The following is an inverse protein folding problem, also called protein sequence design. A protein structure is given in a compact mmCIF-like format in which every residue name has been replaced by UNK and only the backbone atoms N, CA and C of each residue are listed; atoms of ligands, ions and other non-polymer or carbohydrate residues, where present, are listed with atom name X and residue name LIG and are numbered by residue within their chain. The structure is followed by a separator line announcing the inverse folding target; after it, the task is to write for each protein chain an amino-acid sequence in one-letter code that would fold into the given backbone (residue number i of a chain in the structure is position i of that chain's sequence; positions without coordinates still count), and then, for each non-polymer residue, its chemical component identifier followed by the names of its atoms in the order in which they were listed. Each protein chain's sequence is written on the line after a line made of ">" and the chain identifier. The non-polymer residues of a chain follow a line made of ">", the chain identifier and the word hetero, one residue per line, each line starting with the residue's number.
data_IF_836464978354
#
_entry.id   IF_836464978354
#
_cell.length_a   1.000
_cell.length_b   1.000
_cell.length_c   1.000
_cell.angle_alpha   90.00
_cell.angle_beta   90.00
_cell.angle_gamma   90.00
#
_symmetry.space_group_name_H-M   'P 1'
#
loop_
_entity.id
_entity.type
_entity.pdbx_description
1 polymer ?
#
# COMPACT_ATOMS: atom_id res chain seq x y z
N UNK A 1 -48.64 -15.98 50.62
CA UNK A 1 -47.50 -15.57 50.42
C UNK A 1 -46.84 -16.51 49.76
N UNK A 2 -46.81 -16.31 48.37
CA UNK A 2 -45.52 -16.90 47.65
C UNK A 2 -45.99 -16.52 46.24
N UNK A 3 -45.17 -15.74 45.27
CA UNK A 3 -44.69 -15.38 43.73
C UNK A 3 -44.18 -16.22 43.48
N UNK A 4 -44.26 -17.44 42.18
CA UNK A 4 -43.13 -18.13 41.25
C UNK A 4 -43.45 -16.45 40.98
N UNK A 5 -41.49 -16.17 40.89
CA UNK A 5 -40.80 -15.51 39.53
C UNK A 5 -39.96 -16.65 38.57
N UNK A 6 -40.44 -15.97 37.85
CA UNK A 6 -39.76 -16.79 36.25
C UNK A 6 -38.14 -15.88 35.86
N UNK A 7 -37.11 -16.58 36.08
CA UNK A 7 -36.48 -16.12 35.40
C UNK A 7 -36.27 -15.53 33.89
N UNK A 8 -36.59 -14.76 33.43
CA UNK A 8 -36.81 -14.69 31.83
C UNK A 8 -34.42 -14.08 31.55
N UNK A 9 -34.17 -15.36 30.85
CA UNK A 9 -32.46 -15.44 30.35
C UNK A 9 -32.89 -14.94 29.38
N UNK A 10 -32.40 -13.38 28.99
CA UNK A 10 -31.81 -12.60 28.56
C UNK A 10 -30.49 -12.87 27.17
N UNK A 11 -31.00 -13.44 26.79
CA UNK A 11 -29.22 -13.92 25.94
C UNK A 11 -28.49 -12.36 25.36
N UNK A 12 -27.74 -11.59 26.01
CA UNK A 12 -27.28 -10.59 25.27
C UNK A 12 -26.54 -11.63 23.77
N UNK A 13 -26.92 -11.01 22.48
CA UNK A 13 -25.91 -11.13 21.29
C UNK A 13 -24.82 -10.17 21.97
N UNK A 14 -23.64 -10.60 22.22
CA UNK A 14 -22.32 -10.40 21.72
C UNK A 14 -21.99 -10.51 19.67
N UNK A 15 -22.40 -9.10 19.87
CA UNK A 15 -21.72 -9.34 18.40
C UNK A 15 -20.53 -9.19 18.34
N UNK A 16 -19.91 -10.26 17.63
CA UNK A 16 -18.33 -10.21 17.66
C UNK A 16 -18.16 -9.49 15.99
N UNK A 17 -17.25 -8.77 16.35
CA UNK A 17 -16.85 -7.24 15.34
C UNK A 17 -15.32 -8.17 14.92
N UNK A 18 -15.92 -8.79 13.59
CA UNK A 18 -14.53 -9.66 13.10
C UNK A 18 -13.67 -8.29 12.37
N UNK A 19 -12.89 -8.14 12.78
CA UNK A 19 -11.54 -7.37 12.41
C UNK A 19 -10.96 -8.36 10.86
N UNK A 20 -11.19 -7.78 9.71
CA UNK A 20 -10.73 -8.64 8.90
C UNK A 20 -9.23 -9.43 9.39
N UNK A 21 -9.30 -10.98 9.13
CA UNK A 21 -8.53 -11.46 9.87
C UNK A 21 -7.50 -12.28 8.51
N UNK A 22 -6.26 -11.51 8.28
CA UNK A 22 -5.64 -11.43 6.75
C UNK A 22 -4.74 -10.11 6.62
N UNK A 23 -3.59 -9.96 5.95
CA UNK A 23 -3.01 -9.19 5.38
C UNK A 23 -3.82 -7.88 4.51
N UNK A 24 -3.92 -6.97 4.83
CA UNK A 24 -5.01 -5.82 4.60
C UNK A 24 -4.40 -4.64 3.45
N UNK A 25 -4.67 -5.00 2.41
CA UNK A 25 -4.58 -4.11 1.28
C UNK A 25 -4.46 -2.46 1.29
N UNK A 26 -3.87 -1.92 0.38
CA UNK A 26 -3.72 -0.49 0.07
C UNK A 26 -4.54 0.14 -0.62
N UNK A 27 -5.34 0.92 -0.46
CA UNK A 27 -6.41 1.16 -2.07
C UNK A 27 -5.26 2.79 -2.71
N UNK A 28 -5.27 2.87 -4.15
CA UNK A 28 -4.54 3.64 -4.80
C UNK A 28 -5.78 3.72 -5.63
N UNK A 29 -5.62 5.20 -5.65
CA UNK A 29 -6.75 6.07 -6.66
C UNK A 29 -5.93 6.97 -7.47
N UNK A 30 -5.81 6.82 -8.69
CA UNK A 30 -4.79 7.44 -9.98
C UNK A 30 -6.19 7.99 -10.98
N UNK A 31 -6.60 9.09 -10.86
CA UNK A 31 -7.41 10.27 -12.23
C UNK A 31 -9.05 8.46 -11.83
N UNK A 32 -9.58 8.07 -12.86
CA UNK A 32 -10.40 6.94 -12.79
C UNK A 32 -10.41 5.78 -12.41
N UNK A 33 -8.91 5.59 -12.24
CA UNK A 33 -8.77 3.94 -11.51
C UNK A 33 -9.22 3.86 -10.10
N UNK A 34 -8.98 2.96 -9.38
CA UNK A 34 -8.88 2.12 -7.96
C UNK A 34 -8.19 0.94 -8.39
N UNK A 35 -7.27 0.52 -7.62
CA UNK A 35 -6.58 -0.49 -7.40
C UNK A 35 -6.25 -0.98 -6.29
N UNK A 36 -6.35 -1.95 -5.53
CA UNK A 36 -6.28 -2.95 -4.10
C UNK A 36 -4.76 -3.30 -5.12
N UNK A 37 -4.10 -2.87 -3.45
CA UNK A 37 -2.71 -3.31 -3.67
C UNK A 37 -2.29 -4.18 -2.16
N UNK A 38 -2.26 -5.69 -2.44
CA UNK A 38 -1.59 -6.20 -1.34
C UNK A 38 -0.25 -6.31 -1.06
N UNK A 39 -0.21 -6.28 0.08
CA UNK A 39 1.31 -6.28 1.04
C UNK A 39 2.26 -7.72 0.07
N UNK A 40 3.66 -7.37 -0.34
CA UNK A 40 4.64 -8.00 -0.37
C UNK A 40 5.37 -8.67 0.58
N UNK A 41 4.99 -7.76 1.73
CA UNK A 41 5.32 -8.45 3.28
C UNK A 41 4.93 -7.77 4.47
N UNK A 42 4.46 -8.01 5.36
CA UNK A 42 4.03 -7.91 6.88
C UNK A 42 4.03 -8.30 7.92
N UNK A 43 4.34 -7.59 9.13
CA UNK A 43 4.20 -8.10 10.39
C UNK A 43 3.27 -8.95 10.60
N UNK A 44 3.21 -9.95 11.12
CA UNK A 44 1.60 -10.68 11.29
C UNK A 44 2.18 -11.55 12.60
N UNK A 45 1.57 -11.20 13.79
CA UNK A 45 1.65 -11.48 14.95
C UNK A 45 3.14 -11.73 15.83
N UNK A 46 4.11 -11.15 15.45
CA UNK A 46 5.42 -10.57 15.57
C UNK A 46 6.37 -11.54 14.56
N UNK A 47 5.84 -11.86 13.26
CA UNK A 47 6.53 -13.15 12.05
C UNK A 47 6.52 -12.08 10.81
N UNK A 48 7.82 -12.17 10.69
CA UNK A 48 7.53 -11.42 9.25
C UNK A 48 7.19 -12.47 8.19
N UNK A 49 5.95 -12.27 7.91
CA UNK A 49 5.57 -13.16 6.49
C UNK A 49 6.33 -11.90 4.89
N UNK A 50 6.31 -12.94 4.21
CA UNK A 50 6.67 -12.16 2.56
C UNK A 50 5.70 -12.86 2.06
N UNK A 51 5.01 -12.06 1.10
CA UNK A 51 4.22 -12.57 0.08
C UNK A 51 4.93 -12.69 -1.52
N UNK A 52 4.63 -13.93 -2.15
CA UNK A 52 5.23 -13.75 -3.97
C UNK A 52 3.76 -13.31 -4.68
N UNK A 53 4.08 -12.15 -5.15
CA UNK A 53 3.00 -11.48 -5.65
C UNK A 53 3.72 -10.32 -7.06
N UNK A 54 3.10 -10.59 -8.44
CA UNK A 54 3.58 -8.92 -9.11
C UNK A 54 2.87 -7.62 -8.91
N UNK A 55 3.66 -6.43 -8.19
CA UNK A 55 3.13 -5.25 -7.96
C UNK A 55 1.89 -4.86 -9.19
N UNK A 56 1.00 -4.76 -8.66
CA UNK A 56 0.46 -3.95 -9.63
C UNK A 56 0.70 -3.14 -10.06
N UNK A 57 0.33 -2.44 -11.58
CA UNK A 57 0.25 -1.69 -12.72
C UNK A 57 -0.03 -0.96 -13.17
N UNK A 58 -0.08 0.57 -12.72
CA UNK A 58 -1.26 1.65 -13.16
C UNK A 58 -0.35 2.43 -14.33
N UNK A 59 -1.37 2.42 -15.59
CA UNK A 59 -1.03 3.72 -16.46
C UNK A 59 -1.78 4.85 -16.10
N UNK A 60 -1.19 6.11 -16.00
CA UNK A 60 -1.49 7.24 -15.77
C UNK A 60 -1.32 8.52 -16.41
N UNK A 61 -2.08 9.19 -16.54
CA UNK A 61 -1.20 10.37 -17.53
C UNK A 61 -0.90 11.38 -16.58
N UNK A 62 0.12 12.31 -17.28
CA UNK A 62 0.80 13.50 -16.87
C UNK A 62 -0.52 14.03 -15.52
N UNK A 63 0.21 14.56 -15.09
CA UNK A 63 -0.74 15.77 -13.72
C UNK A 63 -1.87 15.21 -13.81
N UNK A 64 -1.63 13.80 -12.97
CA UNK A 64 -2.41 12.73 -12.32
C UNK A 64 -2.37 12.88 -10.56
N UNK A 65 -3.25 13.32 -10.18
CA UNK A 65 -2.76 13.06 -8.67
C UNK A 65 -3.29 11.56 -8.10
N UNK A 66 -2.24 11.57 -7.60
CA UNK A 66 -2.41 9.86 -6.88
C UNK A 66 -2.74 9.97 -5.36
N UNK A 67 -3.83 8.99 -4.96
CA UNK A 67 -4.37 8.96 -3.56
C UNK A 67 -4.28 7.24 -3.02
N UNK A 68 -3.70 7.39 -1.93
CA UNK A 68 -3.54 6.18 -1.43
C UNK A 68 -4.05 6.50 -0.08
N UNK A 69 -4.83 4.77 0.16
CA UNK A 69 -5.12 4.98 1.31
C UNK A 69 -5.03 3.90 2.23
N UNK A 70 -4.46 3.56 3.53
CA UNK A 70 -3.98 2.56 3.94
C UNK A 70 -4.92 2.24 5.16
N UNK A 71 -4.98 1.25 5.60
CA UNK A 71 -5.75 0.00 6.70
C UNK A 71 -5.28 1.55 7.97
N UNK A 72 -6.28 1.37 8.78
CA UNK A 72 -6.89 2.36 9.83
C UNK A 72 -5.49 2.01 11.02
N UNK A 73 -5.25 0.43 10.88
CA UNK A 73 -4.14 0.23 11.66
C UNK A 73 -2.90 0.21 10.88
N UNK A 74 -2.56 0.36 10.14
CA UNK A 74 -0.85 1.23 9.57
C UNK A 74 -0.88 2.50 9.39
N UNK A 75 -2.34 2.97 9.32
CA UNK A 75 -2.29 4.80 10.01
C UNK A 75 -2.09 5.12 11.47
N UNK A 76 -2.38 3.93 12.21
CA UNK A 76 -2.04 4.41 14.35
C UNK A 76 -0.70 4.13 14.07
N UNK A 77 0.04 3.42 13.68
CA UNK A 77 1.65 2.51 13.42
C UNK A 77 2.19 3.47 12.74
N UNK A 78 1.71 4.29 11.94
CA UNK A 78 2.44 5.38 11.15
C UNK A 78 3.14 4.52 9.79
N UNK A 79 3.35 5.21 9.08
CA UNK A 79 3.54 5.01 7.37
C UNK A 79 4.15 6.49 6.69
N UNK A 80 4.93 5.93 5.35
CA UNK A 80 5.37 6.94 4.65
C UNK A 80 5.16 6.38 3.27
N UNK A 81 5.92 6.67 2.03
CA UNK A 81 5.65 6.44 1.02
C UNK A 81 7.43 6.41 0.42
N UNK A 82 8.02 5.51 -0.24
CA UNK A 82 9.38 5.25 -0.72
C UNK A 82 8.90 5.85 -2.20
N UNK A 83 9.61 6.63 -3.03
CA UNK A 83 9.59 6.61 -4.44
C UNK A 83 10.82 5.72 -5.23
N UNK A 84 10.82 4.96 -5.86
CA UNK A 84 11.58 4.20 -6.80
C UNK A 84 11.80 4.13 -8.30
N UNK A 85 12.41 3.73 -8.78
CA UNK A 85 13.09 3.86 -10.26
C UNK A 85 12.11 2.54 -10.94
N UNK A 86 12.19 2.37 -11.90
CA UNK A 86 10.85 0.96 -12.59
C UNK A 86 11.84 -0.29 -12.58
N UNK A 87 12.86 -0.15 -11.41
CA UNK A 87 13.06 -1.82 -11.17
C UNK A 87 13.30 -1.57 -9.84
N UNK A 88 12.74 -1.03 -8.60
CA UNK A 88 13.01 -1.44 -7.58
C UNK A 88 14.61 -1.22 -7.34
N UNK A 89 15.35 -0.57 -7.85
CA UNK A 89 16.82 -0.64 -7.51
C UNK A 89 17.50 0.62 -7.18
N UNK A 90 17.08 2.04 -7.63
CA UNK A 90 17.18 3.13 -6.87
C UNK A 90 16.04 3.63 -6.04
N UNK A 91 16.17 4.22 -4.85
CA UNK A 91 14.89 5.28 -4.01
C UNK A 91 15.25 6.67 -4.70
N UNK A 92 14.32 7.00 -5.01
CA UNK A 92 14.41 8.85 -5.80
C UNK A 92 14.18 9.58 -4.09
N UNK A 93 12.86 9.22 -3.95
CA UNK A 93 12.67 10.10 -2.72
C UNK A 93 11.48 9.04 -1.61
N UNK A 94 11.06 10.24 -1.14
CA UNK A 94 10.50 9.55 0.70
C UNK A 94 9.61 10.64 0.73
N UNK A 95 8.28 9.95 1.21
CA UNK A 95 7.07 11.27 1.36
C UNK A 95 6.81 10.79 2.55
N UNK A 96 7.05 11.59 4.26
CA UNK A 96 6.52 11.20 5.18
C UNK A 96 4.83 11.50 5.29
N UNK A 97 4.07 10.70 6.35
CA UNK A 97 3.19 10.99 6.10
C UNK A 97 2.85 11.04 7.63
N UNK A 98 1.99 11.56 8.66
CA UNK A 98 2.03 11.80 9.60
C UNK A 98 0.78 11.13 10.63
N UNK A 99 1.71 10.39 11.62
CA UNK A 99 1.00 9.64 12.08
C UNK A 99 -0.45 9.60 12.62
N UNK A 100 -1.37 8.58 12.35
CA UNK A 100 -2.97 8.78 12.24
C UNK A 100 -3.34 9.04 11.30
N UNK A 101 -2.84 9.95 10.27
CA UNK A 101 -3.47 10.11 9.02
C UNK A 101 -3.52 8.99 8.11
N UNK A 102 -4.92 8.30 7.49
CA UNK A 102 -4.87 7.31 6.58
C UNK A 102 -5.07 7.77 5.22
N UNK A 103 -4.94 8.28 4.98
CA UNK A 103 -5.11 9.11 3.36
C UNK A 103 -3.77 9.89 2.96
N UNK A 104 -3.28 9.68 1.73
CA UNK A 104 -2.18 10.58 1.56
C UNK A 104 -2.68 11.49 -0.19
N UNK A 105 -2.78 12.86 -0.37
CA UNK A 105 -3.25 13.05 -1.63
C UNK A 105 -2.50 14.03 -2.31
N UNK A 106 -0.79 14.23 -2.14
CA UNK A 106 -0.12 14.83 -2.45
C UNK A 106 1.05 14.56 -3.44
N UNK A 107 0.84 13.65 -4.13
CA UNK A 107 2.08 12.72 -4.93
C UNK A 107 1.19 12.87 -6.60
N UNK A 108 1.79 13.43 -7.30
CA UNK A 108 1.60 14.34 -8.36
C UNK A 108 2.51 13.39 -9.67
N UNK A 109 2.15 12.95 -10.41
CA UNK A 109 2.65 11.89 -11.37
C UNK A 109 3.46 12.78 -12.25
N UNK A 110 3.54 13.92 -12.70
CA UNK A 110 4.95 14.85 -13.06
C UNK A 110 5.99 15.19 -12.37
N UNK A 111 5.86 15.13 -11.05
CA UNK A 111 7.00 15.51 -10.14
C UNK A 111 8.03 14.28 -10.01
N UNK A 112 7.27 13.00 -10.45
CA UNK A 112 8.39 11.94 -10.21
C UNK A 112 9.24 11.46 -11.65
N UNK A 113 10.50 11.74 -11.30
CA UNK A 113 11.20 11.23 -12.84
C UNK A 113 12.02 10.00 -12.65
N UNK A 114 11.66 8.80 -13.05
CA UNK A 114 11.29 8.52 -14.65
C UNK A 114 9.63 8.66 -15.14
N UNK A 115 9.77 8.41 -15.80
CA UNK A 115 8.27 7.73 -16.31
C UNK A 115 7.35 7.08 -16.58
N UNK A 116 8.11 5.81 -15.96
CA UNK A 116 8.31 4.23 -15.14
C UNK A 116 8.83 4.54 -13.83
N UNK A 117 7.79 3.99 -12.73
CA UNK A 117 8.15 4.41 -11.30
C UNK A 117 7.66 3.33 -10.73
N UNK A 118 8.02 2.90 -9.09
CA UNK A 118 7.31 2.46 -8.12
C UNK A 118 6.91 3.57 -7.08
N UNK A 119 5.52 3.42 -6.37
CA UNK A 119 5.76 4.22 -4.97
C UNK A 119 5.23 2.55 -4.07
N UNK A 120 6.33 2.55 -3.12
CA UNK A 120 6.60 1.37 -1.89
C UNK A 120 5.85 1.98 -0.88
N UNK A 121 4.21 2.18 -0.40
CA UNK A 121 3.85 2.60 0.74
C UNK A 121 4.45 1.64 2.20
N UNK A 122 5.05 1.97 3.04
CA UNK A 122 5.77 1.21 4.04
C UNK A 122 5.47 1.85 5.31
N UNK A 123 4.73 0.66 6.19
CA UNK A 123 4.11 0.92 7.48
C UNK A 123 5.80 1.40 8.25
N UNK A 124 5.71 2.11 9.99
CA UNK A 124 6.41 2.70 10.34
C UNK A 124 6.84 1.02 11.23
N UNK A 125 8.12 1.01 11.72
CA UNK A 125 8.50 -0.41 12.43
C UNK A 125 8.11 -0.13 13.72
N UNK A 126 7.61 -1.32 14.37
CA UNK A 126 6.97 -1.55 15.74
C UNK A 126 8.59 -2.35 16.30
N UNK A 127 8.60 -2.45 17.34
CA UNK A 127 9.29 -3.29 18.07
C UNK A 127 9.54 -4.63 17.35
N UNK A 128 8.23 -4.95 17.10
CA UNK A 128 8.21 -6.48 17.17
C UNK A 128 8.33 -7.56 16.34
N UNK A 129 8.84 -6.70 15.43
CA UNK A 129 9.99 -7.19 14.07
C UNK A 129 11.41 -6.64 13.25
N UNK A 130 12.42 -6.28 14.21
CA UNK A 130 13.41 -6.04 14.12
C UNK A 130 13.59 -4.67 13.35
N UNK A 131 12.54 -3.51 12.88
CA UNK A 131 13.05 -2.77 12.03
C UNK A 131 12.14 -3.49 10.56
N UNK A 132 11.39 -4.13 10.31
CA UNK A 132 11.02 -4.51 9.39
C UNK A 132 8.99 -4.37 9.42
N UNK A 133 8.58 -4.02 8.42
CA UNK A 133 6.80 -3.12 8.38
C UNK A 133 6.26 -3.93 7.23
N UNK A 134 5.03 -3.81 7.01
CA UNK A 134 4.54 -3.91 5.92
C UNK A 134 4.90 -2.86 4.65
N UNK A 135 4.78 -3.86 3.95
CA UNK A 135 5.25 -2.97 2.68
C UNK A 135 3.93 -3.35 0.92
N UNK A 136 3.52 -1.81 0.80
CA UNK A 136 2.57 -2.47 -0.75
C UNK A 136 3.52 -1.81 -2.05
N UNK A 137 3.95 -2.52 -2.53
CA UNK A 137 4.48 -2.10 -3.60
C UNK A 137 3.38 -1.56 -4.77
N UNK A 138 3.42 -0.32 -5.79
CA UNK A 138 2.20 -0.47 -6.88
C UNK A 138 3.23 0.51 -7.85
N UNK A 139 3.50 0.07 -9.14
CA UNK A 139 4.54 0.28 -10.07
C UNK A 139 3.20 1.44 -11.46
N UNK A 140 3.68 2.43 -11.52
CA UNK A 140 3.14 3.75 -12.56
C UNK A 140 3.81 3.66 -13.60
N UNK A 141 3.01 4.28 -15.54
CA UNK A 141 3.75 4.05 -16.20
C UNK A 141 3.12 5.64 -16.83
N UNK A 142 3.54 6.35 -16.65
CA UNK A 142 3.23 7.67 -17.45
C UNK A 142 3.03 7.55 -18.64
N UNK A 143 1.77 7.84 -19.49
CA UNK A 143 1.59 7.82 -20.50
C UNK A 143 1.94 9.13 -21.15
N UNK A 144 2.90 8.64 -22.69
CA UNK A 144 3.17 9.76 -23.56
C UNK A 144 5.07 9.75 -22.87
N UNK A 145 5.83 9.37 -22.26
CA UNK A 145 6.69 9.09 -21.64
C UNK A 145 7.76 8.45 -22.62
N UNK A 146 8.92 8.98 -23.01
CA UNK A 146 9.93 7.90 -23.86
C UNK A 146 9.87 6.88 -22.57
N UNK A 147 9.51 5.43 -23.39
CA UNK A 147 10.39 4.41 -22.77
C UNK A 147 11.87 4.02 -23.26
N UNK A 148 12.77 5.27 -22.51
CA UNK A 148 14.14 4.73 -22.95
C UNK A 148 14.83 4.20 -21.51
N UNK A 149 14.85 3.21 -21.98
CA UNK A 149 15.59 1.72 -22.08
C UNK A 149 16.37 1.93 -23.18
N UNK A 150 17.63 1.37 -22.62
CA UNK A 150 18.50 1.09 -24.12
C UNK A 150 17.43 0.24 -25.00
N UNK A 151 17.48 0.83 -26.40
CA UNK A 151 16.68 -0.19 -27.38
C UNK A 151 18.21 -0.77 -27.32
N UNK A 152 18.18 -1.62 -27.21
CA UNK A 152 19.40 -2.81 -27.90
C UNK A 152 19.56 -2.13 -29.51
N UNK A 153 20.60 -1.61 -29.49
CA UNK A 153 21.45 -1.54 -31.24
C UNK A 153 21.40 -2.90 -31.28
N UNK A 154 20.70 -3.46 -32.53
CA UNK A 154 21.13 -4.52 -33.43
C UNK A 154 22.64 -4.35 -33.90
N UNK A 155 23.62 -5.46 -33.49
CA UNK A 155 24.99 -5.17 -33.96
C UNK A 155 25.05 -5.01 -35.39
N UNK A 156 25.41 -3.83 -35.77
CA UNK A 156 25.68 -4.04 -37.31
C UNK A 156 26.15 -5.35 -37.79
N UNK A 157 25.49 -5.75 -39.27
CA UNK A 157 25.93 -7.02 -40.03
C UNK A 157 26.58 -6.96 -40.88
N UNK A 158 28.42 -7.28 -40.84
CA UNK A 158 28.90 -6.87 -41.71
C UNK A 158 28.58 -7.65 -43.50
#
# INVERSE_FOLDING_TARGET
>A
MRRVVLPVAVLLVAGCGSEPSGPQDVLVEAGPQEVRVPPSQECIDGELQRFSGRPPLVEVSPDTTIRLTVPDSVAEQGWGVQVYDDQLQQRLGIVDVERGQAVLEEIDTSDVVPAAFYLVVVEDTGEACEGLSGAWPVGFLRAGGDQTGPATEAPPVP
#
